data_IF_447981166358
#
_entry.id   IF_447981166358
#
_cell.length_a   1.000
_cell.length_b   1.000
_cell.length_c   1.000
_cell.angle_alpha   90.00
_cell.angle_beta   90.00
_cell.angle_gamma   90.00
#
_symmetry.space_group_name_H-M   'P 1'
#
loop_
_entity.id
_entity.type
_entity.pdbx_description
1 polymer ?
#
# COMPACT_ATOMS: atom_id res chain seq x y z
N UNK A 1 -9.73 11.14 -16.22
CA UNK A 1 -9.69 10.86 -17.67
C UNK A 1 -9.13 8.92 -17.55
N UNK A 2 -7.59 8.98 -16.83
CA UNK A 2 -7.01 7.80 -16.86
C UNK A 2 -7.91 6.26 -16.39
N UNK A 3 -8.75 6.49 -15.00
CA UNK A 3 -9.56 5.38 -14.27
C UNK A 3 -10.56 5.27 -15.12
N UNK A 4 -11.14 6.04 -16.32
CA UNK A 4 -12.05 5.69 -17.57
C UNK A 4 -11.64 4.39 -18.12
N UNK A 5 -10.21 4.43 -18.36
CA UNK A 5 -9.79 3.41 -19.20
C UNK A 5 -8.82 2.24 -18.55
N UNK A 6 -8.52 2.54 -16.89
CA UNK A 6 -7.55 1.45 -16.47
C UNK A 6 -8.95 0.65 -15.19
N UNK A 7 -9.90 1.30 -14.97
CA UNK A 7 -10.90 0.53 -13.86
C UNK A 7 -12.01 -0.35 -14.61
N UNK A 8 -11.45 -1.69 -15.01
CA UNK A 8 -11.95 -2.76 -15.65
C UNK A 8 -11.45 -4.14 -15.40
N UNK A 9 -12.13 -4.73 -15.60
CA UNK A 9 -11.56 -6.25 -15.49
C UNK A 9 -10.36 -6.79 -16.50
N UNK A 10 -10.14 -5.99 -17.73
CA UNK A 10 -8.99 -5.78 -18.21
C UNK A 10 -8.99 -4.40 -18.87
N UNK A 11 -7.94 -4.07 -18.03
CA UNK A 11 -7.40 -2.74 -18.03
C UNK A 11 -6.87 -2.51 -19.75
N UNK A 12 -7.38 -1.09 -20.29
CA UNK A 12 -6.85 -0.78 -22.13
C UNK A 12 -5.61 0.17 -21.47
N UNK A 13 -5.76 0.60 -20.84
CA UNK A 13 -4.75 1.43 -20.43
C UNK A 13 -3.82 1.40 -19.09
N UNK A 14 -2.82 1.49 -19.43
CA UNK A 14 -1.22 0.98 -18.28
C UNK A 14 -0.74 2.21 -17.98
N UNK A 15 -0.64 3.37 -16.91
CA UNK A 15 0.24 3.91 -16.23
C UNK A 15 1.25 3.93 -16.82
N UNK A 16 2.00 2.60 -16.82
CA UNK A 16 3.23 2.20 -17.00
C UNK A 16 4.52 3.32 -15.59
N UNK A 17 6.11 3.25 -15.76
CA UNK A 17 6.29 3.16 -14.56
C UNK A 17 7.05 4.67 -14.83
N UNK A 18 6.32 5.76 -16.14
CA UNK A 18 6.47 6.91 -15.94
C UNK A 18 5.48 7.64 -15.60
N UNK A 19 4.35 7.27 -15.74
CA UNK A 19 3.22 7.53 -15.01
C UNK A 19 2.66 7.27 -13.32
N UNK A 20 3.11 6.15 -12.78
CA UNK A 20 3.32 6.09 -11.88
C UNK A 20 4.76 6.34 -10.97
N UNK A 21 5.33 6.91 -11.21
CA UNK A 21 6.55 7.74 -10.68
C UNK A 21 6.31 9.10 -11.13
N UNK A 22 5.70 9.66 -11.65
CA UNK A 22 5.08 11.04 -11.68
C UNK A 22 3.92 11.56 -10.31
N UNK A 23 2.79 10.35 -10.60
CA UNK A 23 1.87 10.59 -9.40
C UNK A 23 2.57 10.62 -8.52
N UNK A 24 3.69 9.52 -8.10
CA UNK A 24 4.21 9.47 -6.86
C UNK A 24 4.84 10.29 -6.73
N UNK A 25 5.34 11.11 -7.11
CA UNK A 25 6.55 12.35 -7.38
C UNK A 25 5.48 13.72 -6.72
N UNK A 26 4.58 14.33 -7.57
CA UNK A 26 3.66 14.75 -7.01
C UNK A 26 2.72 14.82 -5.85
N UNK A 27 2.63 13.81 -5.73
CA UNK A 27 2.15 13.55 -4.37
C UNK A 27 2.98 13.57 -2.85
N UNK A 28 3.92 13.10 -3.17
CA UNK A 28 5.12 13.36 -2.09
C UNK A 28 5.84 14.77 -1.89
N UNK A 29 5.69 15.27 -3.02
CA UNK A 29 5.93 17.21 -2.96
C UNK A 29 4.95 17.65 -2.61
N UNK A 30 3.69 17.06 -2.42
CA UNK A 30 2.81 17.60 -1.72
C UNK A 30 2.54 17.46 -0.21
N UNK A 31 2.55 16.28 0.29
CA UNK A 31 2.76 15.72 1.37
C UNK A 31 4.10 16.35 2.18
N UNK A 32 5.20 16.04 1.44
CA UNK A 32 5.89 17.35 1.99
C UNK A 32 5.85 18.61 2.69
N UNK A 33 5.14 18.98 1.64
CA UNK A 33 5.23 20.73 1.31
C UNK A 33 4.16 20.73 2.58
N UNK A 34 2.89 20.12 2.92
CA UNK A 34 2.17 20.02 3.93
C UNK A 34 2.63 19.79 5.83
N UNK A 35 3.89 18.87 5.59
CA UNK A 35 4.54 18.67 6.78
C UNK A 35 5.25 19.23 7.62
N UNK A 36 6.18 20.24 6.54
CA UNK A 36 6.95 21.48 6.52
C UNK A 36 5.83 22.87 6.57
N UNK A 37 4.74 22.92 6.05
CA UNK A 37 4.51 24.04 6.92
C UNK A 37 2.90 23.59 7.86
N UNK A 38 2.91 22.55 8.18
CA UNK A 38 2.26 22.61 9.41
C UNK A 38 3.09 22.01 10.43
N UNK A 39 4.59 21.58 10.47
CA UNK A 39 5.80 21.17 11.39
C UNK A 39 4.75 19.75 12.14
N UNK A 40 4.30 18.56 11.40
CA UNK A 40 4.02 17.95 11.59
C UNK A 40 3.88 16.53 10.65
N UNK A 41 4.63 15.77 11.16
CA UNK A 41 5.06 14.64 10.04
C UNK A 41 3.85 13.52 10.42
N UNK A 42 2.52 13.50 11.07
CA UNK A 42 1.33 12.72 11.32
C UNK A 42 0.90 12.57 9.82
N UNK A 43 1.21 13.18 9.19
CA UNK A 43 0.57 13.69 7.67
C UNK A 43 0.74 12.85 7.07
N UNK A 44 2.08 11.36 7.15
CA UNK A 44 2.80 10.49 6.59
C UNK A 44 1.65 9.35 6.50
N UNK A 45 0.79 9.54 7.37
CA UNK A 45 -0.71 9.30 7.48
C UNK A 45 -1.55 8.51 5.80
N UNK A 46 -1.24 9.90 5.15
CA UNK A 46 -1.59 9.98 3.88
C UNK A 46 -1.29 8.88 3.10
N UNK A 47 0.09 7.75 3.24
CA UNK A 47 0.40 7.39 2.12
C UNK A 47 0.45 5.54 3.18
N UNK A 48 -0.16 5.70 4.53
CA UNK A 48 0.07 4.04 5.53
C UNK A 48 -0.47 3.34 4.88
N UNK A 49 -1.22 3.00 4.07
CA UNK A 49 -1.43 1.76 3.35
C UNK A 49 -0.41 1.04 2.92
N UNK A 50 0.06 1.88 1.65
CA UNK A 50 0.75 1.67 0.76
C UNK A 50 2.63 1.94 1.39
N UNK A 51 2.50 2.13 2.33
CA UNK A 51 3.88 2.36 3.47
C UNK A 51 4.39 0.95 4.22
N UNK A 52 2.86 0.57 4.39
CA UNK A 52 3.00 -0.31 4.96
C UNK A 52 3.25 -1.83 4.65
N UNK A 53 2.60 -1.97 3.38
CA UNK A 53 2.35 -3.00 2.48
C UNK A 53 4.35 -3.22 1.75
N UNK A 54 4.34 -2.03 1.53
CA UNK A 54 6.17 -1.76 0.97
C UNK A 54 6.99 -2.16 1.89
N UNK A 55 7.22 -1.35 3.63
CA UNK A 55 8.34 -2.02 4.07
C UNK A 55 8.21 -3.27 4.88
N UNK A 56 6.80 -3.53 5.41
CA UNK A 56 6.53 -4.88 5.54
C UNK A 56 7.24 -6.14 4.46
N UNK A 57 7.04 -5.83 3.39
CA UNK A 57 7.29 -6.89 1.97
C UNK A 57 8.57 -6.86 2.08
N UNK A 58 9.12 -5.42 2.37
CA UNK A 58 10.93 -5.80 2.25
C UNK A 58 11.39 -6.05 3.23
N UNK A 59 10.98 -6.00 4.38
CA UNK A 59 11.45 -6.87 5.60
C UNK A 59 11.33 -8.20 5.77
N UNK A 60 10.17 -8.60 5.14
CA UNK A 60 9.96 -10.18 4.86
C UNK A 60 10.86 -10.56 4.29
N UNK A 61 11.02 -10.18 3.58
CA UNK A 61 12.00 -10.56 2.09
C UNK A 61 13.96 -10.36 2.64
N UNK A 62 13.60 -9.43 3.46
CA UNK A 62 15.44 -9.59 4.40
C UNK A 62 15.05 -10.72 5.27
N UNK A 63 14.34 -10.67 5.70
CA UNK A 63 14.15 -12.24 6.85
C UNK A 63 14.23 -13.72 6.29
N UNK A 64 13.95 -13.47 5.00
CA UNK A 64 14.02 -14.50 3.82
C UNK A 64 15.60 -14.69 3.14
N UNK A 65 16.46 -13.69 3.37
CA UNK A 65 17.38 -13.57 3.07
C UNK A 65 17.53 -13.83 1.38
N UNK A 66 16.40 -13.23 0.72
CA UNK A 66 16.65 -12.68 -0.62
C UNK A 66 16.84 -11.50 -1.01
N UNK A 67 17.84 -11.37 -2.17
CA UNK A 67 18.22 -9.79 -2.97
C UNK A 67 17.64 -9.49 -3.06
N UNK A 68 17.12 -8.18 -2.30
CA UNK A 68 16.04 -6.94 -2.56
C UNK A 68 16.41 -6.07 -3.75
N UNK A 69 17.28 -6.43 -4.37
CA UNK A 69 17.37 -5.76 -5.92
C UNK A 69 17.03 -6.28 -6.82
N UNK A 70 16.81 -7.88 -6.68
CA UNK A 70 15.39 -7.98 -7.87
C UNK A 70 14.36 -8.38 -7.66
N UNK A 71 13.75 -8.43 -9.05
CA UNK A 71 12.08 -8.23 -9.12
C UNK A 71 11.39 -9.20 -8.23
N UNK A 72 10.24 -8.90 -7.35
CA UNK A 72 9.81 -10.06 -7.00
C UNK A 72 7.97 -9.84 -6.87
N UNK A 73 7.36 -10.67 -6.53
CA UNK A 73 6.17 -10.33 -6.84
C UNK A 73 5.33 -11.02 -5.24
N UNK A 74 5.62 -10.34 -4.24
CA UNK A 74 5.85 -10.70 -2.93
C UNK A 74 4.87 -9.81 -2.49
N UNK A 75 4.21 -8.20 -2.59
CA UNK A 75 3.53 -7.53 -2.00
C UNK A 75 2.00 -8.22 -1.53
N UNK A 76 1.32 -7.71 -0.85
CA UNK A 76 -0.01 -8.19 -0.24
C UNK A 76 -0.59 -8.32 -1.31
N UNK A 77 -0.90 -7.02 -2.20
CA UNK A 77 -1.25 -6.72 -3.87
C UNK A 77 -1.59 -7.83 -4.31
N UNK A 78 0.04 -8.11 -4.96
CA UNK A 78 0.23 -9.03 -5.89
C UNK A 78 -0.10 -10.49 -5.55
N UNK A 79 -0.32 -10.82 -4.09
CA UNK A 79 -0.58 -12.32 -3.91
C UNK A 79 -1.89 -12.87 -3.62
N UNK A 80 -2.77 -11.70 -3.47
CA UNK A 80 -4.16 -11.31 -4.07
C UNK A 80 -4.28 -11.39 -5.31
N UNK A 81 -4.02 -10.61 -6.16
CA UNK A 81 -4.40 -10.67 -7.57
C UNK A 81 -3.97 -11.76 -8.46
N UNK A 82 -2.31 -12.32 -8.12
CA UNK A 82 -2.36 -13.23 -8.90
C UNK A 82 -2.66 -14.87 -8.53
N UNK A 83 -2.06 -15.04 -7.05
CA UNK A 83 -2.50 -16.04 -6.60
C UNK A 83 -3.69 -16.35 -6.24
N UNK A 84 -4.35 -15.61 -5.44
CA UNK A 84 -5.51 -15.69 -5.28
C UNK A 84 -6.73 -16.05 -6.15
N UNK A 85 -6.48 -15.38 -7.47
CA UNK A 85 -6.38 -15.18 -8.28
C UNK A 85 -7.86 -13.85 -8.22
N UNK A 86 -7.80 -13.12 -7.32
CA UNK A 86 -9.05 -12.20 -7.05
C UNK A 86 -8.84 -11.20 -8.17
N UNK A 87 -9.68 -10.68 -8.71
CA UNK A 87 -9.70 -9.68 -9.95
C UNK A 87 -9.37 -8.77 -9.30
N UNK A 88 -7.90 -7.56 -9.91
CA UNK A 88 -7.20 -6.49 -9.73
C UNK A 88 -8.02 -5.18 -9.37
N UNK A 89 -9.46 -5.33 -9.84
CA UNK A 89 -10.59 -3.83 -9.34
C UNK A 89 -10.85 -3.81 -8.24
N UNK A 90 -10.93 -5.24 -7.34
CA UNK A 90 -11.55 -5.45 -6.38
C UNK A 90 -10.78 -5.58 -5.46
N UNK A 91 -9.46 -6.13 -5.57
CA UNK A 91 -8.05 -5.52 -4.87
C UNK A 91 -7.99 -4.62 -4.59
N UNK A 92 -7.53 -3.39 -5.96
CA UNK A 92 -7.30 -2.02 -5.66
C UNK A 92 -8.71 -1.22 -5.42
N UNK A 93 -9.96 -1.66 -5.16
CA UNK A 93 -10.94 -0.85 -4.42
C UNK A 93 -11.22 -1.49 -3.27
N UNK A 94 -10.70 -2.32 -2.63
CA UNK A 94 -10.29 -2.43 -1.18
C UNK A 94 -8.87 -1.60 -0.80
N UNK A 95 -8.15 -1.68 -1.54
CA UNK A 95 -6.56 -0.57 -0.43
C UNK A 95 -7.37 1.24 -1.05
N UNK A 96 -8.49 1.13 -1.53
CA UNK A 96 -8.69 2.66 -1.76
C UNK A 96 -9.67 2.67 -1.12
N UNK A 97 -10.52 1.91 -0.33
CA UNK A 97 -11.59 1.78 1.04
C UNK A 97 -10.86 1.83 2.00
N UNK A 98 -9.75 1.32 2.28
CA UNK A 98 -9.18 1.07 3.60
C UNK A 98 -8.12 2.11 3.68
N UNK A 99 -7.52 2.73 2.42
CA UNK A 99 -6.86 4.15 2.56
C UNK A 99 -7.79 4.97 3.05
N UNK A 100 -8.72 5.26 2.78
CA UNK A 100 -10.16 6.80 2.94
C UNK A 100 -10.13 6.38 4.26
N UNK A 101 -10.60 5.20 4.56
CA UNK A 101 -10.84 5.01 5.99
C UNK A 101 -10.17 6.05 7.03
N UNK A 102 -8.59 5.01 6.49
CA UNK A 102 -7.86 5.45 7.61
C UNK A 102 -7.79 7.42 7.48
N UNK A 103 -7.57 8.06 6.53
CA UNK A 103 -7.54 9.24 6.11
C UNK A 103 -8.67 9.70 7.07
N UNK A 104 -10.06 9.28 6.80
CA UNK A 104 -11.44 9.94 7.09
C UNK A 104 -10.92 9.94 8.62
N UNK A 105 -10.21 8.39 9.60
CA UNK A 105 -10.59 8.66 11.20
C UNK A 105 -9.72 9.58 10.99
N UNK A 106 -7.94 9.74 10.39
CA UNK A 106 -7.34 10.99 10.94
C UNK A 106 -7.72 12.14 11.20
N UNK A 107 -8.57 12.57 10.34
CA UNK A 107 -9.22 13.88 10.46
C UNK A 107 -10.31 13.76 11.57
N UNK A 108 -10.92 12.80 12.18
CA UNK A 108 -11.64 12.94 13.48
C UNK A 108 -10.84 13.29 14.72
N UNK A 109 -9.88 12.04 14.54
CA UNK A 109 -8.41 12.08 15.52
C UNK A 109 -7.58 13.22 15.47
N UNK A 110 -7.62 14.08 14.91
CA UNK A 110 -6.66 15.06 14.38
C UNK A 110 -5.74 15.29 15.31
N UNK A 111 -6.67 15.85 16.67
CA UNK A 111 -5.55 15.87 18.01
C UNK A 111 -4.70 15.08 18.78
N UNK A 112 -4.99 13.65 18.01
CA UNK A 112 -4.30 12.75 18.35
C UNK A 112 -3.24 12.34 17.31
N UNK A 113 -2.90 12.84 16.45
CA UNK A 113 -2.28 12.09 15.37
C UNK A 113 -1.45 11.06 15.03
N UNK A 114 -0.27 11.44 16.43
CA UNK A 114 0.69 10.30 16.34
C UNK A 114 -0.01 9.26 16.87
N UNK A 115 -0.55 9.52 17.66
CA UNK A 115 -1.01 7.42 18.54
C UNK A 115 -2.21 7.52 17.47
N UNK A 116 -2.70 8.30 16.39
CA UNK A 116 -3.80 7.77 15.48
C UNK A 116 -2.41 7.11 14.28
N UNK A 117 -1.24 7.34 13.67
CA UNK A 117 -0.70 7.08 13.17
C UNK A 117 -0.19 5.62 14.12
N UNK A 118 0.48 5.84 14.97
CA UNK A 118 0.94 4.40 15.70
C UNK A 118 0.07 3.24 15.61
N UNK A 119 -1.11 3.65 15.95
CA UNK A 119 -2.50 2.32 16.40
C UNK A 119 -2.68 1.86 14.45
N UNK A 120 -3.01 3.07 13.79
CA UNK A 120 -3.04 2.40 12.25
C UNK A 120 -1.53 1.56 11.84
N UNK A 121 -0.35 2.00 12.18
CA UNK A 121 0.58 1.15 11.47
C UNK A 121 0.56 -0.23 12.00
N UNK A 122 0.41 -0.46 13.77
CA UNK A 122 0.41 -1.42 14.08
C UNK A 122 -0.83 -2.67 13.64
N UNK A 123 -2.15 -1.71 13.63
CA UNK A 123 -2.93 -2.55 13.22
C UNK A 123 -2.82 -3.34 11.59
N UNK A 124 -2.64 -1.79 11.14
CA UNK A 124 -2.74 -3.02 9.31
C UNK A 124 -1.51 -3.54 9.11
N UNK A 125 -0.44 -3.74 10.00
CA UNK A 125 0.89 -4.27 10.23
C UNK A 125 0.79 -6.06 10.76
N UNK A 126 -0.05 -6.16 11.25
CA UNK A 126 -1.20 -7.01 12.35
C UNK A 126 -1.55 -8.04 11.39
N UNK A 127 -2.42 -7.65 10.45
CA UNK A 127 -3.27 -7.57 9.61
C UNK A 127 -2.32 -8.35 8.36
N UNK A 128 -1.50 -7.34 8.11
CA UNK A 128 -0.34 -8.03 7.38
C UNK A 128 0.08 -9.62 7.50
N UNK A 129 0.89 -8.96 8.53
CA UNK A 129 1.55 -10.04 9.35
C UNK A 129 0.86 -11.58 9.32
N UNK A 130 -0.96 -11.30 9.80
CA UNK A 130 -1.57 -12.52 9.86
C UNK A 130 -2.39 -13.18 7.72
N UNK A 131 -2.31 -12.60 7.27
CA UNK A 131 -2.69 -12.49 5.61
C UNK A 131 -1.65 -13.12 5.29
N UNK A 132 -0.47 -12.99 5.95
CA UNK A 132 1.23 -13.65 4.72
C UNK A 132 0.99 -15.16 5.64
N UNK A 133 1.17 -14.98 7.25
CA UNK A 133 1.32 -16.46 7.92
C UNK A 133 -0.05 -17.35 7.08
N UNK A 134 -1.29 -17.11 6.98
CA UNK A 134 -1.98 -17.76 6.40
C UNK A 134 -2.17 -18.13 4.79
N UNK A 135 -1.77 -17.09 4.04
CA UNK A 135 -2.10 -17.20 2.60
C UNK A 135 -0.18 -17.39 2.29
N UNK A 136 1.22 -17.46 2.13
CA UNK A 136 2.24 -17.72 2.00
C UNK A 136 2.41 -18.86 1.88
N UNK A 137 2.05 -19.81 2.21
CA UNK A 137 2.09 -21.33 1.63
C UNK A 137 1.85 -21.70 -0.05
N UNK A 138 1.08 -20.98 -0.73
CA UNK A 138 0.37 -20.79 -1.56
C UNK A 138 1.58 -20.33 -2.86
N UNK A 139 2.55 -19.76 -2.27
CA UNK A 139 3.89 -18.81 -3.11
C UNK A 139 4.74 -19.92 -3.46
N UNK A 140 5.26 -20.57 -1.86
CA UNK A 140 6.00 -21.66 -2.01
C UNK A 140 5.83 -22.69 -3.29
N UNK A 141 4.26 -22.87 -2.84
CA UNK A 141 3.67 -24.53 -3.64
C UNK A 141 3.27 -24.20 -5.33
N UNK A 142 3.92 -22.67 -5.98
CA UNK A 142 3.51 -22.40 -7.07
C UNK A 142 4.85 -21.97 -7.59
N UNK A 143 5.66 -22.43 -7.40
CA UNK A 143 7.17 -22.17 -7.59
C UNK A 143 7.96 -23.89 -8.40
#
# INVERSE_FOLDING_TARGET
VFNFFNFRKRAKCFAGDVGSVCIAFVLLFFIGKLVIRTEDFSWIILLAVYGVDSVLTIIHRLMLHENIGLPHRKHLYQIMANELKIPHVVVSSVYMLVQALVIVGYFYFYSYGYWYLLATVLILGTLYVLFMKKYFRLHLMNK
#
